data_IF_100700416155
#
_entry.id   IF_100700416155
#
_cell.length_a   1.000
_cell.length_b   1.000
_cell.length_c   1.000
_cell.angle_alpha   90.00
_cell.angle_beta   90.00
_cell.angle_gamma   90.00
#
_symmetry.space_group_name_H-M   'P 1'
#
loop_
_entity.id
_entity.type
_entity.pdbx_description
1 polymer ?
#
# COMPACT_ATOMS: atom_id res chain seq x y z
N UNK A 1 27.52 26.24 -1.23
CA UNK A 1 27.61 25.05 -0.49
C UNK A 1 25.95 24.25 -0.07
N UNK A 2 25.69 23.47 -0.58
CA UNK A 2 24.41 22.78 -0.43
C UNK A 2 23.77 22.81 0.60
N UNK A 3 22.60 23.29 1.55
CA UNK A 3 22.21 22.96 2.81
C UNK A 3 21.31 22.01 2.90
N UNK A 4 20.93 21.14 2.03
CA UNK A 4 19.59 20.91 1.32
C UNK A 4 19.17 19.25 2.32
N UNK A 5 20.69 18.76 2.76
CA UNK A 5 20.43 17.60 3.43
C UNK A 5 21.89 17.49 4.55
N UNK A 6 20.92 18.03 5.74
CA UNK A 6 21.34 18.29 7.47
C UNK A 6 20.83 16.89 7.72
N UNK A 7 21.15 15.74 7.80
CA UNK A 7 21.01 14.95 8.58
C UNK A 7 21.96 14.94 9.47
N UNK A 8 21.91 14.95 10.75
CA UNK A 8 22.46 14.04 12.10
C UNK A 8 23.31 12.88 12.11
N UNK A 9 24.09 12.66 12.14
CA UNK A 9 24.84 10.82 12.20
C UNK A 9 24.58 10.17 12.74
N UNK A 10 24.00 10.56 14.16
CA UNK A 10 23.02 9.39 15.01
C UNK A 10 21.83 9.17 14.28
N UNK A 11 20.99 9.90 13.79
CA UNK A 11 19.53 10.09 12.89
C UNK A 11 19.99 9.05 12.21
N UNK A 12 20.81 9.01 11.13
CA UNK A 12 21.02 8.38 9.87
C UNK A 12 21.79 7.07 10.52
N UNK A 13 22.27 6.71 11.33
CA UNK A 13 22.55 5.26 11.31
C UNK A 13 21.32 4.51 12.30
N UNK A 14 20.26 5.69 13.16
CA UNK A 14 18.97 4.83 13.77
C UNK A 14 18.34 4.14 12.24
N UNK A 15 17.71 5.40 11.06
CA UNK A 15 17.06 5.23 10.07
C UNK A 15 17.41 4.37 9.06
N UNK A 16 18.84 4.02 9.26
CA UNK A 16 19.52 3.27 8.80
C UNK A 16 19.33 1.23 8.97
N UNK A 17 19.51 1.00 10.83
CA UNK A 17 19.41 0.33 11.37
C UNK A 17 17.51 -0.16 11.72
N UNK A 18 16.88 0.74 11.26
CA UNK A 18 15.43 0.76 11.31
C UNK A 18 14.84 -0.17 9.96
N UNK A 19 15.99 0.53 8.99
CA UNK A 19 15.45 0.03 7.30
C UNK A 19 15.58 -1.38 7.42
N UNK A 20 17.53 -1.61 7.82
CA UNK A 20 18.03 -3.16 8.11
C UNK A 20 16.67 -4.29 9.03
N UNK A 21 15.81 -3.74 9.67
CA UNK A 21 14.83 -4.32 10.44
C UNK A 21 13.81 -4.45 9.95
N UNK A 22 13.52 -3.58 9.35
CA UNK A 22 12.31 -3.66 8.45
C UNK A 22 12.21 -4.45 6.97
N UNK A 23 13.22 -4.58 6.66
CA UNK A 23 13.57 -5.68 4.97
C UNK A 23 13.87 -6.64 6.24
N UNK A 24 14.30 -7.42 7.05
CA UNK A 24 14.38 -8.69 7.44
C UNK A 24 12.78 -9.12 7.88
N UNK A 25 12.14 -7.73 8.69
CA UNK A 25 10.53 -8.29 9.03
C UNK A 25 9.91 -8.59 7.66
N UNK A 26 9.53 -8.03 6.64
CA UNK A 26 9.60 -7.86 5.41
C UNK A 26 9.25 -9.68 4.78
N UNK A 27 10.19 -10.04 4.74
CA UNK A 27 10.92 -11.27 4.26
C UNK A 27 10.58 -12.43 5.09
N UNK A 28 11.18 -12.16 6.77
CA UNK A 28 9.88 -13.05 7.85
C UNK A 28 8.58 -13.06 7.56
N UNK A 29 7.64 -11.81 7.71
CA UNK A 29 6.29 -11.99 7.15
C UNK A 29 5.95 -12.77 6.04
N UNK A 30 6.84 -12.60 4.95
CA UNK A 30 6.66 -13.44 4.01
C UNK A 30 6.48 -14.87 4.32
N UNK A 31 7.66 -15.49 4.97
CA UNK A 31 7.87 -16.25 4.83
C UNK A 31 6.62 -17.41 5.90
N UNK A 32 5.82 -16.24 7.07
CA UNK A 32 4.72 -16.96 6.82
C UNK A 32 3.59 -17.62 6.36
N UNK A 33 3.87 -17.63 4.86
CA UNK A 33 2.98 -17.84 4.05
C UNK A 33 3.01 -19.55 3.83
N UNK A 34 4.25 -20.02 4.33
CA UNK A 34 5.02 -21.43 3.55
C UNK A 34 5.35 -21.25 2.53
N UNK A 35 5.49 -20.50 1.57
CA UNK A 35 5.58 -20.01 0.06
C UNK A 35 6.47 -19.54 -0.43
N UNK A 36 7.52 -20.87 -0.79
CA UNK A 36 8.79 -19.29 -1.72
C UNK A 36 8.09 -18.76 -2.90
N UNK A 37 7.04 -18.45 -3.38
CA UNK A 37 6.65 -18.00 -4.14
C UNK A 37 6.36 -16.07 -3.89
N UNK A 38 5.96 -16.71 -2.26
CA UNK A 38 5.15 -15.49 -1.65
C UNK A 38 6.37 -14.93 -1.33
N UNK A 39 7.73 -15.38 -1.04
CA UNK A 39 9.20 -15.03 -0.34
C UNK A 39 9.58 -14.35 -1.67
N UNK A 40 9.31 -14.93 -2.66
CA UNK A 40 10.37 -14.44 -4.05
C UNK A 40 9.38 -13.01 -4.07
N UNK A 41 8.42 -12.78 -4.25
CA UNK A 41 7.32 -11.59 -4.38
C UNK A 41 7.42 -10.72 -3.35
N UNK A 42 8.11 -10.58 -2.16
CA UNK A 42 8.57 -9.93 -0.96
C UNK A 42 9.55 -9.08 -1.37
N UNK A 43 10.42 -9.76 -1.84
CA UNK A 43 11.94 -8.98 -2.64
C UNK A 43 11.57 -8.61 -4.10
N UNK A 44 10.52 -8.78 -5.06
CA UNK A 44 10.51 -8.18 -5.56
C UNK A 44 9.76 -6.77 -5.83
N UNK A 45 8.90 -6.65 -4.62
CA UNK A 45 7.85 -5.68 -3.82
C UNK A 45 8.92 -4.73 -3.70
N UNK A 46 10.39 -5.25 -2.55
CA UNK A 46 11.61 -4.00 -1.73
C UNK A 46 11.89 -3.85 -2.99
N UNK A 47 12.67 -4.59 -4.48
CA UNK A 47 13.13 -4.60 -5.62
C UNK A 47 12.85 -2.90 -6.31
N UNK A 48 11.41 -3.20 -6.26
CA UNK A 48 10.19 -2.38 -7.06
C UNK A 48 10.58 -0.59 -6.12
N UNK A 49 10.08 -0.95 -4.81
CA UNK A 49 9.99 0.10 -3.78
C UNK A 49 11.24 1.26 -3.76
N UNK A 50 13.00 0.07 -3.75
CA UNK A 50 14.27 0.94 -4.08
C UNK A 50 14.83 1.85 -5.39
N UNK A 51 13.81 0.88 -6.39
CA UNK A 51 13.71 1.81 -7.96
C UNK A 51 13.20 2.62 -7.87
N UNK A 52 11.92 2.42 -7.08
CA UNK A 52 10.97 3.93 -7.02
C UNK A 52 11.65 5.05 -6.78
N UNK A 53 12.58 4.85 -5.15
CA UNK A 53 13.18 5.19 -4.02
C UNK A 53 14.37 6.51 -5.42
N UNK A 54 14.85 5.88 -5.82
CA UNK A 54 16.06 6.37 -6.31
C UNK A 54 15.48 8.07 -7.51
N UNK A 55 14.56 7.87 -8.29
CA UNK A 55 14.18 8.97 -8.85
C UNK A 55 13.38 10.38 -7.36
N UNK A 56 12.62 9.38 -6.89
CA UNK A 56 12.02 10.11 -5.69
C UNK A 56 13.24 10.94 -4.66
N UNK A 57 14.46 9.87 -4.64
CA UNK A 57 15.33 11.27 -3.90
C UNK A 57 16.07 12.24 -5.10
N UNK A 58 16.18 11.78 -6.08
CA UNK A 58 17.22 13.10 -6.97
C UNK A 58 16.08 14.28 -7.26
N UNK A 59 14.95 13.76 -7.55
CA UNK A 59 13.91 15.22 -7.76
C UNK A 59 13.15 15.26 -6.79
N UNK A 60 13.57 14.92 -5.29
CA UNK A 60 12.70 15.33 -3.80
C UNK A 60 11.74 15.30 -4.25
N UNK A 61 10.65 13.94 -4.48
CA UNK A 61 9.47 14.47 -4.63
C UNK A 61 8.55 12.76 -3.93
N UNK A 62 7.14 12.99 -3.56
CA UNK A 62 6.87 12.27 -2.92
C UNK A 62 5.70 11.58 -3.87
N UNK A 63 5.40 12.13 -5.00
CA UNK A 63 3.83 12.28 -5.87
C UNK A 63 3.92 10.29 -6.17
N UNK A 64 4.78 9.78 -5.84
CA UNK A 64 5.25 8.49 -6.65
C UNK A 64 5.03 7.16 -5.67
N UNK A 65 4.94 7.77 -3.96
CA UNK A 65 5.11 6.73 -3.03
C UNK A 65 4.00 6.35 -2.95
N UNK A 66 2.76 6.50 -2.59
CA UNK A 66 1.74 5.62 -2.90
C UNK A 66 1.00 5.15 -3.88
N UNK A 67 1.37 5.75 -5.32
CA UNK A 67 1.65 4.88 -6.43
C UNK A 67 2.38 3.42 -6.54
N UNK A 68 3.52 3.52 -6.27
CA UNK A 68 4.87 2.27 -6.02
C UNK A 68 3.61 1.28 -5.19
N UNK A 69 2.93 1.67 -3.76
CA UNK A 69 2.17 0.91 -3.14
C UNK A 69 1.55 -0.43 -3.90
N UNK A 70 0.69 0.51 -4.59
CA UNK A 70 -0.41 0.36 -5.69
C UNK A 70 -0.39 -0.54 -6.64
N UNK A 71 1.48 -0.54 -7.65
CA UNK A 71 1.77 -1.11 -8.86
C UNK A 71 2.32 -2.70 -7.97
N UNK A 72 3.25 -2.07 -6.63
CA UNK A 72 3.09 -3.54 -6.03
C UNK A 72 2.02 -4.40 -5.72
N UNK A 73 1.17 -4.13 -5.49
CA UNK A 73 -0.47 -4.90 -4.86
C UNK A 73 -0.73 -5.52 -6.05
N UNK A 74 -0.89 -4.57 -7.39
CA UNK A 74 -1.05 -5.01 -8.55
C UNK A 74 0.13 -6.35 -8.89
N UNK A 75 1.20 -6.07 -9.04
CA UNK A 75 2.34 -6.94 -9.45
C UNK A 75 2.32 -8.20 -8.62
N UNK A 76 2.18 -8.52 -7.25
CA UNK A 76 2.39 -9.86 -6.67
C UNK A 76 1.74 -10.22 -6.70
N UNK A 77 -0.36 -9.68 -6.99
CA UNK A 77 -1.35 -10.75 -6.80
C UNK A 77 -1.10 -11.04 -8.58
N UNK A 78 -0.80 -10.34 -9.62
CA UNK A 78 -1.06 -11.02 -10.76
C UNK A 78 0.69 -12.44 -10.91
N UNK A 79 1.11 -11.97 -10.32
CA UNK A 79 2.96 -12.54 -10.19
C UNK A 79 2.40 -13.86 -9.97
N UNK A 80 1.97 -14.16 -8.56
CA UNK A 80 1.67 -15.05 -8.08
C UNK A 80 0.24 -15.77 -8.85
N UNK A 81 -0.56 -15.06 -9.32
CA UNK A 81 -1.22 -16.10 -9.86
C UNK A 81 -0.85 -16.52 -11.18
N UNK A 82 -0.28 -15.75 -11.87
CA UNK A 82 0.39 -16.35 -13.21
C UNK A 82 1.88 -17.54 -13.10
N UNK A 83 2.58 -17.44 -12.14
CA UNK A 83 3.46 -18.83 -11.58
C UNK A 83 2.77 -19.56 -10.76
N UNK A 84 1.69 -19.91 -10.17
CA UNK A 84 0.96 -20.88 -9.88
C UNK A 84 0.18 -21.45 -10.93
N UNK A 85 -0.71 -20.75 -12.40
CA UNK A 85 -1.61 -21.18 -13.02
C UNK A 85 -1.34 -20.83 -14.11
N UNK A 86 -0.41 -20.24 -15.29
CA UNK A 86 -0.30 -19.60 -16.05
C UNK A 86 -1.47 -18.63 -16.57
N UNK A 87 -2.34 -19.62 -18.30
CA UNK A 87 -3.23 -19.03 -18.30
C UNK A 87 -4.32 -19.77 -18.14
N UNK A 88 -4.12 -20.60 -17.28
CA UNK A 88 -5.59 -21.55 -16.41
C UNK A 88 -6.42 -20.92 -15.56
N UNK A 89 -7.76 -21.17 -16.07
CA UNK A 89 -8.59 -20.80 -15.11
C UNK A 89 -8.47 -21.45 -13.54
N UNK A 90 -8.53 -20.79 -12.53
CA UNK A 90 -8.74 -21.20 -11.12
C UNK A 90 -9.53 -19.90 -10.24
N UNK A 91 -10.16 -20.49 -9.57
CA UNK A 91 -10.78 -20.16 -8.38
C UNK A 91 -9.92 -18.83 -7.44
N UNK A 92 -8.40 -19.46 -7.13
CA UNK A 92 -8.30 -17.71 -7.19
C UNK A 92 -7.72 -16.52 -7.91
N UNK A 93 -8.68 -17.03 -9.07
CA UNK A 93 -8.52 -15.75 -10.11
C UNK A 93 -9.32 -14.75 -9.33
N UNK A 94 -10.77 -14.95 -8.58
CA UNK A 94 -11.14 -13.97 -8.24
C UNK A 94 -10.68 -13.23 -7.09
N UNK A 95 -9.72 -13.79 -6.35
CA UNK A 95 -9.37 -12.90 -5.49
C UNK A 95 -8.06 -12.12 -6.01
N UNK A 96 -7.41 -12.42 -7.11
CA UNK A 96 -6.40 -11.76 -7.79
C UNK A 96 -7.55 -10.45 -8.16
N UNK A 97 -8.30 -10.66 -8.79
CA UNK A 97 -9.28 -9.92 -9.34
C UNK A 97 -9.88 -8.90 -8.09
N UNK A 98 -9.92 -9.14 -7.49
CA UNK A 98 -10.60 -8.70 -5.84
C UNK A 98 -9.46 -7.32 -5.17
N UNK A 99 -8.10 -7.76 -5.67
CA UNK A 99 -7.27 -7.33 -5.14
C UNK A 99 -7.07 -5.85 -6.38
N UNK A 100 -6.68 -6.41 -7.62
CA UNK A 100 -6.52 -5.56 -8.91
C UNK A 100 -7.68 -4.54 -8.90
N UNK A 101 -8.85 -4.92 -8.79
CA UNK A 101 -9.97 -3.30 -8.12
C UNK A 101 -9.79 -2.54 -6.84
N UNK A 102 -9.06 -3.41 -5.60
CA UNK A 102 -9.35 -2.42 -5.44
C UNK A 102 -8.26 -1.19 -5.19
N UNK A 103 -6.72 -1.74 -5.38
CA UNK A 103 -5.53 -1.37 -5.76
C UNK A 103 -5.98 -0.21 -7.08
N UNK A 104 -6.53 -0.53 -8.01
CA UNK A 104 -6.59 0.40 -9.24
C UNK A 104 -7.44 1.68 -8.65
N UNK A 105 -8.59 1.43 -7.78
CA UNK A 105 -9.24 2.08 -7.25
C UNK A 105 -8.67 3.02 -6.31
N UNK A 106 -7.96 2.56 -5.38
CA UNK A 106 -7.44 2.85 -3.71
C UNK A 106 -6.22 3.91 -4.79
N UNK A 107 -5.50 3.37 -5.38
CA UNK A 107 -4.35 3.97 -6.91
C UNK A 107 -4.26 4.85 -7.10
N UNK A 108 -5.57 5.21 -7.96
CA UNK A 108 -6.04 6.22 -9.08
C UNK A 108 -6.27 7.27 -8.14
N UNK A 109 -7.20 7.00 -6.80
CA UNK A 109 -7.43 7.69 -5.78
C UNK A 109 -6.23 8.28 -4.85
N UNK A 110 -5.36 7.59 -4.48
CA UNK A 110 -4.34 8.30 -4.00
C UNK A 110 -3.20 9.47 -4.99
N UNK A 111 -3.42 8.70 -5.86
CA UNK A 111 -2.99 9.86 -6.51
C UNK A 111 -3.01 10.96 -7.24
N UNK A 112 -4.23 10.91 -7.26
CA UNK A 112 -5.01 12.31 -7.78
C UNK A 112 -5.05 13.19 -6.81
N UNK A 113 -5.40 12.70 -5.87
CA UNK A 113 -5.29 12.86 -3.76
C UNK A 113 -3.85 14.50 -4.36
N UNK A 114 -2.67 13.58 -4.68
CA UNK A 114 -1.43 13.96 -4.30
C UNK A 114 -1.09 15.27 -5.41
N UNK A 115 -1.65 14.45 -6.86
CA UNK A 115 -1.45 15.88 -7.75
C UNK A 115 -2.45 16.87 -7.38
N UNK A 116 -3.62 16.68 -6.92
CA UNK A 116 -4.32 18.49 -6.65
C UNK A 116 -3.71 19.00 -5.88
N UNK A 117 -3.48 18.35 -4.86
CA UNK A 117 -2.65 18.92 -3.32
C UNK A 117 -1.41 19.53 -3.37
N UNK A 118 -0.50 19.36 -5.13
CA UNK A 118 0.68 19.75 -4.95
C UNK A 118 1.56 18.94 -4.35
N UNK A 119 1.67 18.52 -2.82
CA UNK A 119 2.83 18.04 -2.20
C UNK A 119 1.75 17.20 -1.11
N UNK A 120 2.51 15.67 -0.44
CA UNK A 120 1.56 15.41 0.92
C UNK A 120 2.63 15.92 2.21
N UNK A 121 2.05 16.95 2.45
CA UNK A 121 2.71 17.46 3.84
C UNK A 121 3.54 16.79 4.91
N UNK A 122 3.14 15.68 5.23
CA UNK A 122 4.07 14.61 6.07
C UNK A 122 5.31 14.18 5.22
N UNK A 123 5.73 14.52 3.92
CA UNK A 123 7.10 14.12 3.67
C UNK A 123 7.67 15.45 3.53
N UNK A 124 7.75 16.62 3.54
CA UNK A 124 7.85 17.68 4.18
C UNK A 124 9.26 17.78 4.71
N UNK A 125 9.23 16.95 5.86
CA UNK A 125 10.52 16.60 6.71
C UNK A 125 11.28 15.15 6.27
N UNK A 126 10.21 14.89 6.06
CA UNK A 126 10.69 13.44 5.62
C UNK A 126 11.76 13.20 4.27
N UNK A 127 11.53 13.66 3.49
CA UNK A 127 12.38 14.10 2.16
C UNK A 127 13.59 14.95 2.57
N UNK A 128 13.72 15.66 3.38
CA UNK A 128 14.92 15.89 3.91
C UNK A 128 16.04 15.35 4.46
N UNK A 129 15.50 14.19 4.71
CA UNK A 129 17.04 13.09 5.24
C UNK A 129 16.65 12.06 4.12
N UNK A 130 18.01 11.80 3.76
CA UNK A 130 17.76 10.45 2.68
C UNK A 130 17.41 9.40 3.40
N UNK A 131 18.19 8.81 4.45
CA UNK A 131 18.03 7.88 4.68
C UNK A 131 16.60 7.76 6.06
N UNK A 132 15.86 8.67 5.68
CA UNK A 132 14.84 8.58 6.76
C UNK A 132 13.46 8.48 5.59
N UNK A 133 13.92 8.59 4.41
CA UNK A 133 13.24 8.82 3.26
C UNK A 133 13.16 7.14 2.87
N UNK A 134 14.71 7.21 2.81
CA UNK A 134 14.76 5.24 2.48
C UNK A 134 13.69 4.55 3.31
N UNK A 135 14.43 4.78 4.42
CA UNK A 135 12.85 3.97 5.65
C UNK A 135 11.97 4.05 4.93
N UNK A 136 11.39 5.47 4.94
CA UNK A 136 9.92 5.37 4.64
C UNK A 136 9.25 4.67 3.32
N UNK A 137 10.32 4.21 2.79
CA UNK A 137 9.89 3.15 1.14
C UNK A 137 9.99 1.60 1.45
N UNK A 138 11.22 1.25 2.84
CA UNK A 138 10.95 0.16 3.37
C UNK A 138 9.80 -0.42 3.89
N UNK A 139 9.19 0.48 4.87
CA UNK A 139 7.89 0.70 5.66
C UNK A 139 6.32 0.41 5.04
N UNK A 140 7.12 1.34 3.34
CA UNK A 140 5.90 1.00 2.85
C UNK A 140 5.84 -0.52 1.83
N UNK A 141 6.93 -0.96 1.49
CA UNK A 141 7.22 -2.74 0.98
C UNK A 141 6.59 -3.54 2.44
N UNK A 142 6.92 -3.09 3.48
CA UNK A 142 6.31 -4.02 4.76
C UNK A 142 5.09 -3.85 4.80
N UNK A 143 4.49 -2.43 4.38
CA UNK A 143 2.87 -2.71 4.36
C UNK A 143 2.30 -3.60 3.40
N UNK A 144 2.71 -2.85 2.17
CA UNK A 144 2.14 -3.91 1.28
C UNK A 144 2.28 -5.06 1.44
N UNK A 145 3.14 -5.96 1.90
CA UNK A 145 3.37 -7.27 2.21
C UNK A 145 2.76 -7.43 3.31
N UNK A 146 2.32 -7.03 4.52
CA UNK A 146 1.53 -7.66 5.29
C UNK A 146 -0.22 -7.60 5.05
N UNK A 147 -0.47 -6.51 4.36
CA UNK A 147 -1.64 -6.10 3.69
C UNK A 147 -2.25 -7.45 3.04
N UNK A 148 -1.11 -8.11 1.73
CA UNK A 148 -1.64 -8.68 0.70
C UNK A 148 -1.36 -10.21 1.02
N UNK A 149 -0.59 -10.64 2.10
CA UNK A 149 0.07 -11.53 2.66
C UNK A 149 -1.00 -13.16 2.53
N UNK A 150 -2.47 -12.87 2.91
CA UNK A 150 -3.35 -13.33 3.16
C UNK A 150 -3.70 -13.45 1.71
N UNK A 151 -4.00 -12.35 0.59
CA UNK A 151 -4.80 -13.14 -0.59
C UNK A 151 -3.66 -13.85 -1.32
N UNK A 152 -2.25 -13.07 -1.05
CA UNK A 152 -1.12 -14.37 -1.66
C UNK A 152 -0.79 -15.74 -1.41
N UNK A 153 -0.84 -16.08 -0.21
CA UNK A 153 -1.08 -17.25 0.91
C UNK A 153 -2.23 -18.12 -0.51
N UNK A 154 -3.41 -17.45 -0.40
CA UNK A 154 -4.27 -18.31 -0.77
C UNK A 154 -4.06 -18.35 -2.47
N UNK A 155 -3.99 -17.41 -3.04
CA UNK A 155 -3.70 -17.56 -4.20
C UNK A 155 -2.45 -18.80 -4.84
N UNK A 156 -1.66 -18.60 -4.16
CA UNK A 156 -0.11 -19.86 -4.14
C UNK A 156 -0.29 -21.09 -3.76
N UNK A 157 -1.26 -21.39 -2.69
CA UNK A 157 -2.03 -22.48 -2.36
C UNK A 157 -3.30 -23.12 -2.75
N UNK A 158 -4.03 -22.38 -3.81
CA UNK A 158 -5.04 -22.79 -4.05
C UNK A 158 -6.41 -22.40 -3.47
N UNK A 159 -7.11 -22.06 -4.22
CA UNK A 159 -8.44 -22.19 -3.56
C UNK A 159 -9.51 -23.85 -4.31
N UNK A 160 -9.47 -24.65 -3.33
CA UNK A 160 -9.74 -25.83 -3.47
C UNK A 160 -11.15 -25.99 -3.88
N UNK A 161 -12.36 -25.37 -2.97
CA UNK A 161 -13.54 -25.77 -3.44
C UNK A 161 -14.49 -23.98 -3.13
N UNK A 162 -15.47 -23.65 -3.64
CA UNK A 162 -16.59 -22.67 -3.20
C UNK A 162 -17.25 -23.02 -2.06
N UNK A 163 -16.39 -23.14 -1.07
CA UNK A 163 -17.44 -23.03 0.48
C UNK A 163 -18.00 -21.91 0.77
N UNK A 164 -19.00 -21.92 1.79
CA UNK A 164 -19.94 -21.16 2.83
C UNK A 164 -18.97 -19.80 3.06
N UNK A 165 -17.60 -20.13 3.58
CA UNK A 165 -16.66 -19.39 3.52
C UNK A 165 -16.26 -18.43 2.82
N UNK A 166 -16.11 -18.69 1.53
CA UNK A 166 -15.91 -18.25 0.44
C UNK A 166 -16.94 -16.99 0.23
N UNK A 167 -18.15 -17.35 0.09
CA UNK A 167 -19.36 -15.89 0.17
C UNK A 167 -19.33 -15.35 1.11
N UNK A 168 -18.87 -15.73 2.58
CA UNK A 168 -18.79 -14.50 3.65
C UNK A 168 -17.57 -13.60 3.47
N UNK A 169 -16.48 -14.06 3.07
CA UNK A 169 -15.29 -13.38 2.23
C UNK A 169 -15.63 -12.50 1.46
N UNK A 170 -16.35 -12.98 0.39
CA UNK A 170 -16.88 -11.66 -0.56
C UNK A 170 -17.92 -11.14 -0.31
N UNK A 171 -18.89 -11.53 0.72
CA UNK A 171 -19.57 -9.93 0.99
C UNK A 171 -18.68 -8.98 1.84
N UNK A 172 -17.81 -9.39 2.75
CA UNK A 172 -17.15 -9.01 4.01
C UNK A 172 -16.14 -7.99 2.90
N UNK A 173 -15.43 -8.23 1.63
CA UNK A 173 -14.97 -7.45 0.70
C UNK A 173 -15.65 -6.40 0.05
N UNK A 174 -16.62 -7.36 -0.77
CA UNK A 174 -17.73 -5.85 -0.71
C UNK A 174 -18.17 -4.82 -0.02
N UNK A 175 -18.62 -5.25 1.26
CA UNK A 175 -18.59 -4.36 2.37
C UNK A 175 -17.81 -3.82 2.56
N UNK A 176 -16.61 -3.98 3.35
CA UNK A 176 -15.01 -3.48 3.20
C UNK A 176 -14.72 -1.87 2.28
N UNK A 177 -14.70 -2.42 0.68
CA UNK A 177 -14.73 -1.71 0.00
C UNK A 177 -15.63 -0.40 -0.30
N UNK A 178 -16.69 -0.83 0.10
CA UNK A 178 -17.77 0.45 -0.73
C UNK A 178 -17.91 1.07 0.81
N UNK A 179 -17.85 0.76 1.87
CA UNK A 179 -16.96 1.93 2.71
C UNK A 179 -16.59 2.46 2.58
N UNK A 180 -14.94 2.17 2.13
CA UNK A 180 -14.00 3.01 1.75
C UNK A 180 -14.25 3.56 0.89
N UNK A 181 -14.76 3.65 -0.11
CA UNK A 181 -15.34 3.67 -1.60
C UNK A 181 -16.22 5.47 -1.04
N UNK A 182 -17.17 5.19 -0.08
CA UNK A 182 -18.02 6.09 0.36
C UNK A 182 -17.42 7.22 0.89
N UNK A 183 -16.24 6.68 2.42
CA UNK A 183 -15.71 7.34 3.20
C UNK A 183 -15.04 8.49 2.53
N UNK A 184 -14.69 8.16 1.47
CA UNK A 184 -13.22 8.92 0.64
C UNK A 184 -13.92 10.09 -0.13
N UNK A 185 -15.15 9.79 -0.50
CA UNK A 185 -16.14 10.36 -1.71
C UNK A 185 -16.55 11.83 -0.57
N UNK A 186 -16.93 11.24 0.86
CA UNK A 186 -17.80 11.91 1.46
C UNK A 186 -16.51 13.12 1.98
N UNK A 187 -15.63 12.78 2.38
CA UNK A 187 -14.50 13.36 2.80
C UNK A 187 -13.76 14.24 1.83
N UNK A 188 -13.48 13.86 0.23
CA UNK A 188 -13.62 14.77 -0.75
C UNK A 188 -14.63 15.46 -0.79
N UNK A 189 -16.23 15.73 -0.84
CA UNK A 189 -16.88 16.73 -0.89
C UNK A 189 -16.75 17.29 0.11
N UNK A 190 -16.74 16.83 1.26
CA UNK A 190 -16.30 17.67 2.40
C UNK A 190 -15.30 19.25 2.65
N UNK A 191 -14.28 18.16 1.81
CA UNK A 191 -12.92 19.33 1.23
C UNK A 191 -12.97 20.21 0.48
N UNK A 192 -13.98 19.79 -1.28
CA UNK A 192 -14.57 20.31 -1.57
C UNK A 192 -14.89 21.97 -1.44
N UNK A 193 -15.46 22.18 -0.22
CA UNK A 193 -16.50 23.31 0.37
C UNK A 193 -15.40 24.05 1.39
N UNK A 194 -14.61 25.34 0.68
CA UNK A 194 -13.97 26.33 1.53
C UNK A 194 -14.22 26.47 2.59
N UNK A 195 -15.22 27.11 3.03
CA UNK A 195 -15.64 27.29 4.47
C UNK A 195 -14.98 25.68 5.73
N UNK A 196 -14.72 24.93 4.57
CA UNK A 196 -14.42 23.52 5.65
C UNK A 196 -13.33 22.97 5.51
N UNK A 197 -12.23 24.27 5.30
CA UNK A 197 -10.78 23.75 4.84
C UNK A 197 -10.02 23.67 6.42
N UNK A 198 -10.32 24.19 7.59
CA UNK A 198 -10.16 23.71 8.99
C UNK A 198 -10.85 23.27 9.46
N UNK A 199 -11.61 22.07 8.87
CA UNK A 199 -13.18 21.58 9.92
C UNK A 199 -13.35 20.07 9.93
N UNK A 200 -13.30 19.35 11.12
CA UNK A 200 -13.37 18.28 10.83
C UNK A 200 -14.82 17.80 10.42
N UNK A 201 -14.65 16.84 9.23
CA UNK A 201 -15.78 15.75 8.88
C UNK A 201 -16.41 14.92 10.19
N UNK A 202 -18.04 15.49 10.21
CA UNK A 202 -18.68 15.01 11.50
C UNK A 202 -19.91 14.11 10.54
N UNK A 203 -20.37 14.13 9.84
CA UNK A 203 -21.35 13.30 8.59
C UNK A 203 -21.24 12.10 7.91
N UNK A 204 -22.34 11.65 8.10
CA UNK A 204 -22.22 10.14 7.03
C UNK A 204 -21.38 9.17 8.16
N UNK A 205 -20.28 8.40 7.23
CA UNK A 205 -19.72 7.85 7.97
C UNK A 205 -18.76 7.90 8.94
N UNK A 206 -18.21 9.19 8.63
CA UNK A 206 -17.16 9.65 9.67
C UNK A 206 -18.11 10.67 11.13
N UNK A 207 -19.31 10.05 11.01
CA UNK A 207 -20.17 10.45 12.23
C UNK A 207 -20.10 8.95 13.57
N UNK A 208 -19.87 7.99 12.77
CA UNK A 208 -19.63 6.95 13.46
C UNK A 208 -18.42 5.84 13.96
N UNK A 209 -17.25 6.49 13.39
CA UNK A 209 -16.01 6.19 13.60
C UNK A 209 -15.14 7.49 12.68
N UNK A 210 -13.73 7.79 13.61
CA UNK A 210 -12.52 8.83 12.81
C UNK A 210 -12.06 8.17 11.91
N UNK A 211 -12.29 7.21 11.11
CA UNK A 211 -11.30 6.98 10.07
C UNK A 211 -11.91 5.27 9.52
N UNK A 212 -13.71 6.00 9.05
CA UNK A 212 -14.18 4.94 8.18
C UNK A 212 -13.75 4.21 7.33
N UNK A 213 -13.07 5.00 6.40
CA UNK A 213 -12.05 4.13 5.42
C UNK A 213 -10.70 3.60 5.39
N UNK A 214 -10.53 3.24 6.92
CA UNK A 214 -9.54 2.59 7.10
C UNK A 214 -10.18 1.63 7.45
N UNK A 215 -11.37 1.87 7.89
CA UNK A 215 -12.63 0.25 8.20
C UNK A 215 -12.91 -0.86 7.60
N UNK A 216 -12.62 0.18 6.09
CA UNK A 216 -13.25 -1.14 4.82
C UNK A 216 -12.04 -1.48 4.20
#
# INVERSE_FOLDING_TARGET
MNKFFVEEPKNMIINLIISFVVILATVAFAGLSGSDLVIQTAWYILIIHWIAFLPALIFKTEKFYDLTGSICYAFGSVFVYYQTYGATFSLSLFISIAVLIWTIRLGSFLLKRVLDAGEDKRFRTIKKSPTQFFMTFNLSALWVVICSLCALTAVSNGVLSVEPIFYLGLFIFIAGFSIEVIADNQKTQFRAIPDNANKFITTGLWSVSRHPNYFG
#
